data_IF_321565805318
#
_entry.id   IF_321565805318
#
_cell.length_a   1.000
_cell.length_b   1.000
_cell.length_c   1.000
_cell.angle_alpha   90.00
_cell.angle_beta   90.00
_cell.angle_gamma   90.00
#
_symmetry.space_group_name_H-M   'P 1'
#
loop_
_entity.id
_entity.type
_entity.pdbx_description
1 polymer ?
#
# COMPACT_ATOMS: atom_id res chain seq x y z
N UNK A 1 -27.09 15.74 15.45
CA UNK A 1 -27.73 14.89 15.03
C UNK A 1 -27.42 15.25 13.11
N UNK A 2 -25.98 14.72 13.04
CA UNK A 2 -24.68 14.60 11.43
C UNK A 2 -25.57 13.35 11.08
N UNK A 3 -26.15 13.31 9.93
CA UNK A 3 -26.78 12.18 9.11
C UNK A 3 -25.53 12.57 7.48
N UNK A 4 -24.31 11.87 7.79
CA UNK A 4 -23.44 12.37 7.02
C UNK A 4 -23.80 10.84 6.14
N UNK A 5 -24.59 11.30 4.99
CA UNK A 5 -25.08 10.63 3.80
C UNK A 5 -23.59 10.20 2.84
N UNK A 6 -22.53 9.77 2.91
CA UNK A 6 -21.58 8.98 2.85
C UNK A 6 -21.71 8.41 1.18
N UNK A 7 -21.81 9.51 0.03
CA UNK A 7 -21.68 9.09 -1.17
C UNK A 7 -20.47 7.84 -1.75
N UNK A 8 -20.33 7.41 -3.27
CA UNK A 8 -19.52 6.53 -3.70
C UNK A 8 -18.17 7.30 -3.51
N UNK A 9 -17.44 7.83 -2.41
CA UNK A 9 -16.50 8.38 -1.96
C UNK A 9 -15.21 7.27 -2.20
N UNK A 10 -14.17 7.83 -2.94
CA UNK A 10 -12.60 6.87 -2.63
C UNK A 10 -11.79 7.31 -1.41
N UNK A 11 -11.94 6.70 -0.02
CA UNK A 11 -10.87 6.88 0.86
C UNK A 11 -9.73 6.41 0.55
N UNK A 12 -8.56 7.14 0.62
CA UNK A 12 -7.01 6.75 0.93
C UNK A 12 -6.81 6.82 1.81
N UNK A 13 -6.42 5.54 2.43
CA UNK A 13 -5.68 5.66 3.99
C UNK A 13 -3.99 5.10 3.76
N UNK A 14 -3.48 5.77 4.89
CA UNK A 14 -1.65 6.05 5.27
C UNK A 14 -1.22 5.36 6.27
N UNK A 15 -0.40 4.63 6.60
CA UNK A 15 0.02 3.70 7.31
C UNK A 15 1.84 3.57 8.25
N UNK A 16 2.01 3.12 8.88
CA UNK A 16 2.63 2.68 10.15
C UNK A 16 3.51 1.17 10.10
N UNK A 17 4.70 0.70 10.57
CA UNK A 17 5.70 -0.36 10.71
C UNK A 17 5.02 -1.95 11.01
N UNK A 18 5.76 -2.87 10.83
CA UNK A 18 6.64 -3.68 10.25
C UNK A 18 7.49 -5.16 10.52
N UNK A 19 8.42 -5.44 9.32
CA UNK A 19 8.96 -7.08 8.62
C UNK A 19 9.23 -7.53 7.58
N UNK A 20 9.12 -8.53 6.61
CA UNK A 20 9.69 -9.35 5.64
C UNK A 20 9.21 -10.12 4.30
N UNK A 21 9.81 -11.42 3.46
CA UNK A 21 9.36 -11.80 2.39
C UNK A 21 10.43 -12.59 1.48
N UNK A 22 9.62 -13.30 0.08
CA UNK A 22 10.91 -14.21 -0.46
C UNK A 22 11.22 -13.52 -2.44
N UNK A 23 11.48 -14.67 -2.77
CA UNK A 23 12.58 -14.49 -4.25
C UNK A 23 12.51 -15.68 -5.33
N UNK A 24 12.64 -15.26 -6.57
CA UNK A 24 12.91 -15.89 -7.93
C UNK A 24 14.15 -15.62 -8.42
N UNK A 25 14.12 -16.63 -10.32
CA UNK A 25 15.16 -16.57 -10.55
C UNK A 25 15.45 -16.46 -12.03
N UNK A 26 15.83 -15.32 -12.62
CA UNK A 26 16.05 -14.98 -14.07
C UNK A 26 16.97 -13.83 -14.10
N UNK A 27 17.91 -13.85 -15.42
CA UNK A 27 18.96 -12.86 -15.15
C UNK A 27 19.10 -12.39 -16.48
N UNK A 28 20.31 -10.90 -16.72
CA UNK A 28 20.24 -9.90 -17.81
C UNK A 28 20.71 -10.29 -18.90
N UNK A 29 22.15 -11.52 -18.65
CA UNK A 29 23.18 -11.96 -19.89
C UNK A 29 22.16 -12.43 -20.53
N UNK A 30 21.09 -13.97 -20.44
CA UNK A 30 20.59 -14.95 -20.99
C UNK A 30 19.57 -13.66 -21.83
N UNK A 31 18.62 -12.54 -21.38
CA UNK A 31 18.31 -11.78 -22.39
C UNK A 31 19.15 -11.27 -23.45
N UNK A 32 20.48 -10.67 -23.45
CA UNK A 32 21.36 -9.87 -24.18
C UNK A 32 21.66 -11.04 -25.33
N UNK A 33 21.80 -12.66 -24.87
CA UNK A 33 22.24 -13.91 -26.05
C UNK A 33 20.97 -13.87 -26.64
N UNK A 34 19.72 -13.70 -26.01
CA UNK A 34 18.75 -13.84 -26.84
C UNK A 34 18.69 -12.34 -27.78
N UNK A 35 18.64 -10.97 -27.58
CA UNK A 35 18.63 -10.49 -28.49
C UNK A 35 19.74 -10.09 -29.32
N UNK A 36 20.61 -10.75 -29.48
CA UNK A 36 21.69 -11.19 -30.55
C UNK A 36 21.04 -11.99 -31.50
N UNK A 37 20.55 -13.30 -30.84
CA UNK A 37 20.26 -14.13 -31.96
C UNK A 37 18.22 -13.76 -32.56
N UNK A 38 17.70 -12.76 -31.86
CA UNK A 38 16.70 -12.30 -32.40
C UNK A 38 16.51 -10.99 -32.85
N UNK A 39 17.38 -10.25 -33.11
CA UNK A 39 17.68 -8.95 -33.51
C UNK A 39 16.87 -7.97 -33.04
N UNK A 40 16.73 -7.93 -31.69
CA UNK A 40 16.53 -6.91 -30.32
C UNK A 40 17.30 -6.43 -29.64
N UNK A 41 17.64 -5.79 -28.76
CA UNK A 41 18.67 -4.79 -28.29
C UNK A 41 18.05 -4.58 -26.59
N UNK A 42 18.90 -5.68 -25.95
CA UNK A 42 18.38 -5.93 -24.50
C UNK A 42 19.59 -4.48 -23.56
N UNK A 43 18.88 -3.74 -22.92
CA UNK A 43 19.74 -2.43 -22.66
C UNK A 43 19.70 -3.24 -20.72
N UNK A 44 20.55 -2.37 -19.66
CA UNK A 44 20.50 -2.60 -18.94
C UNK A 44 20.60 -1.27 -18.06
N UNK A 45 18.89 -0.87 -17.05
CA UNK A 45 19.20 -0.13 -16.08
C UNK A 45 19.24 -0.28 -14.86
N UNK A 46 20.34 0.87 -14.63
CA UNK A 46 20.66 0.45 -12.96
C UNK A 46 19.68 0.44 -12.02
N UNK A 47 19.36 -0.38 -10.94
CA UNK A 47 18.70 -0.45 -9.81
C UNK A 47 18.57 1.16 -8.95
N UNK A 48 16.94 1.27 -9.01
CA UNK A 48 17.18 2.82 -8.11
C UNK A 48 17.41 2.81 -6.73
N UNK A 49 17.78 3.32 -6.23
CA UNK A 49 18.90 3.19 -5.01
C UNK A 49 17.64 4.56 -3.53
N UNK A 50 17.19 4.04 -2.76
CA UNK A 50 16.92 5.19 -1.82
C UNK A 50 17.87 4.69 -0.29
N UNK A 51 18.77 5.82 0.04
CA UNK A 51 20.30 5.65 0.90
C UNK A 51 20.99 4.36 0.31
N UNK A 52 21.25 3.23 1.14
CA UNK A 52 22.03 2.55 0.67
C UNK A 52 21.08 0.94 -0.10
N UNK A 53 19.67 1.45 0.00
CA UNK A 53 18.86 -0.12 -0.24
C UNK A 53 18.36 0.22 -1.39
N UNK A 54 18.56 -0.89 -2.61
CA UNK A 54 17.97 -0.99 -3.61
C UNK A 54 16.46 -0.72 -3.67
N UNK A 55 15.76 -0.22 -4.57
CA UNK A 55 14.28 -0.20 -4.75
C UNK A 55 13.80 -1.33 -5.56
N UNK A 56 12.85 -2.00 -4.97
CA UNK A 56 12.30 -3.01 -5.85
C UNK A 56 11.16 -3.67 -5.33
N UNK A 57 9.95 -3.62 -5.82
CA UNK A 57 8.61 -4.63 -5.66
C UNK A 57 8.75 -5.57 -4.98
N UNK A 58 9.52 -6.36 -4.67
CA UNK A 58 10.07 -7.68 -3.98
C UNK A 58 10.41 -6.99 -2.44
N UNK A 59 11.36 -5.98 -2.51
CA UNK A 59 11.45 -5.09 -1.05
C UNK A 59 10.71 -4.43 -0.52
N UNK A 60 9.55 -3.81 -1.68
CA UNK A 60 8.35 -3.27 -0.86
C UNK A 60 6.96 -4.28 -0.58
N UNK A 61 7.19 -4.83 -1.06
CA UNK A 61 5.90 -5.82 -0.77
C UNK A 61 6.66 -6.91 0.39
N UNK A 62 7.71 -7.31 0.88
CA UNK A 62 8.50 -7.56 2.30
C UNK A 62 8.40 -6.61 3.08
N UNK A 63 8.17 -5.71 3.06
CA UNK A 63 8.19 -4.13 4.04
C UNK A 63 6.38 -4.64 4.39
N UNK A 64 5.97 -4.33 3.40
CA UNK A 64 4.62 -4.11 3.68
C UNK A 64 3.72 -5.45 3.85
N UNK A 65 4.27 -6.66 3.57
CA UNK A 65 3.31 -8.23 4.01
C UNK A 65 3.95 -7.98 5.76
N UNK A 66 4.20 -8.22 6.28
CA UNK A 66 4.39 -7.71 8.08
C UNK A 66 4.39 -6.50 8.34
N UNK A 67 4.22 -5.64 7.72
CA UNK A 67 3.51 -4.37 8.38
C UNK A 67 4.50 -2.83 7.43
N UNK A 68 5.53 -3.01 7.11
CA UNK A 68 6.78 -2.19 7.40
C UNK A 68 6.92 -0.99 6.48
N UNK A 69 5.35 -0.50 6.41
CA UNK A 69 5.01 0.80 5.47
C UNK A 69 5.42 2.01 5.28
N UNK A 70 6.37 2.41 6.34
CA UNK A 70 6.99 3.50 6.62
C UNK A 70 8.18 3.29 5.81
N UNK A 71 8.98 2.51 5.63
CA UNK A 71 10.24 2.13 5.00
C UNK A 71 9.72 1.88 3.75
N UNK A 72 8.54 0.96 3.48
CA UNK A 72 8.19 1.19 2.16
C UNK A 72 8.08 2.27 1.57
N UNK A 73 7.27 3.19 2.20
CA UNK A 73 6.37 4.72 1.58
C UNK A 73 8.13 5.43 1.77
N UNK A 74 9.16 4.67 2.52
CA UNK A 74 10.30 5.59 2.11
C UNK A 74 11.16 5.36 0.50
N UNK A 75 10.73 3.71 -0.18
CA UNK A 75 11.79 3.41 -0.98
C UNK A 75 10.02 3.96 -2.19
N UNK A 76 9.09 3.77 -2.16
CA UNK A 76 7.81 4.60 -3.00
C UNK A 76 8.31 5.56 -3.19
N UNK A 77 8.93 6.95 -2.41
CA UNK A 77 8.55 8.35 -2.05
C UNK A 77 7.38 8.91 -1.93
N UNK A 78 6.14 8.09 -1.22
CA UNK A 78 5.55 8.28 -1.29
C UNK A 78 4.20 7.45 -0.11
N UNK A 79 3.63 7.50 1.28
CA UNK A 79 3.60 6.64 2.03
C UNK A 79 2.45 5.25 1.30
N UNK A 80 2.68 4.56 1.12
CA UNK A 80 1.79 3.27 1.26
C UNK A 80 0.34 3.70 1.16
N UNK A 81 -0.88 3.44 0.12
CA UNK A 81 -1.98 3.24 0.68
C UNK A 81 -3.20 2.24 0.41
N UNK A 82 -3.93 2.14 0.70
CA UNK A 82 -5.19 1.77 0.43
C UNK A 82 -6.29 2.72 0.00
N UNK A 83 -7.00 2.23 -0.95
CA UNK A 83 -8.47 2.99 -1.13
C UNK A 83 -9.19 1.27 -1.59
N UNK A 84 -10.89 2.07 -1.51
CA UNK A 84 -11.86 1.44 -1.74
C UNK A 84 -12.89 1.70 -1.30
N UNK A 85 -14.17 0.69 -1.61
CA UNK A 85 -15.59 1.69 -1.53
C UNK A 85 -16.45 1.63 0.15
N UNK A 86 -16.27 2.44 0.62
CA UNK A 86 -17.05 2.49 2.02
C UNK A 86 -18.41 1.50 1.79
N UNK A 87 -18.45 0.49 3.12
CA UNK A 87 -19.31 -0.22 2.97
C UNK A 87 -20.09 0.03 4.35
N UNK A 88 -21.26 -0.69 4.87
CA UNK A 88 -21.99 -0.72 5.67
C UNK A 88 -21.12 -1.67 6.29
N UNK A 89 -20.19 -0.83 7.95
CA UNK A 89 -20.31 -1.72 9.14
C UNK A 89 -21.31 -1.84 9.99
N UNK A 90 -21.21 -2.91 11.05
CA UNK A 90 -22.19 -2.83 12.48
C UNK A 90 -22.50 -1.86 13.25
N UNK A 91 -22.43 -0.50 12.61
CA UNK A 91 -22.73 0.81 13.46
C UNK A 91 -22.12 0.98 14.65
N UNK A 92 -21.55 0.23 15.28
CA UNK A 92 -20.60 0.67 16.48
C UNK A 92 -20.07 2.08 16.47
N UNK A 93 -19.74 2.51 15.13
CA UNK A 93 -18.44 3.64 15.83
C UNK A 93 -19.45 5.00 15.75
N UNK A 94 -20.70 4.89 15.85
CA UNK A 94 -21.72 5.81 16.40
C UNK A 94 -21.38 6.29 17.67
N UNK A 95 -21.11 5.38 19.03
CA UNK A 95 -21.04 5.62 19.86
C UNK A 95 -19.41 6.27 20.31
N UNK A 96 -18.33 6.47 19.39
CA UNK A 96 -16.94 7.22 19.79
C UNK A 96 -17.37 8.08 19.54
N UNK A 97 -18.43 9.17 19.26
CA UNK A 97 -17.92 10.54 18.80
C UNK A 97 -17.73 10.94 17.60
N UNK A 98 -16.81 10.05 16.63
CA UNK A 98 -16.10 10.33 15.40
C UNK A 98 -16.68 9.83 14.14
N UNK A 99 -16.58 9.99 13.04
CA UNK A 99 -17.08 9.06 12.33
C UNK A 99 -16.35 8.26 11.73
N UNK A 100 -16.69 7.53 11.44
CA UNK A 100 -16.33 5.49 11.24
C UNK A 100 -16.66 5.17 9.71
N UNK A 101 -15.43 5.13 8.50
CA UNK A 101 -15.97 4.40 7.57
C UNK A 101 -15.44 2.70 7.93
N UNK A 102 -15.90 2.06 7.08
CA UNK A 102 -15.38 0.76 6.69
C UNK A 102 -14.89 0.16 5.31
N UNK A 103 -13.80 -0.16 4.98
CA UNK A 103 -13.54 -0.34 3.64
C UNK A 103 -14.03 -1.50 3.15
N UNK A 104 -14.77 -1.71 1.88
CA UNK A 104 -13.92 -2.76 1.09
C UNK A 104 -13.07 -2.59 0.11
N UNK A 105 -11.98 -3.56 0.26
CA UNK A 105 -10.94 -2.79 -0.99
C UNK A 105 -10.48 -4.18 -1.60
N UNK A 106 -9.98 -3.80 -2.83
CA UNK A 106 -9.48 -4.69 -4.37
C UNK A 106 -8.07 -4.53 -3.65
N UNK A 107 -7.48 -4.00 -2.98
CA UNK A 107 -5.61 -4.13 -2.84
C UNK A 107 -5.18 -5.20 -2.88
N UNK A 108 -4.95 -6.12 -3.24
CA UNK A 108 -4.03 -7.27 -3.54
C UNK A 108 -2.86 -7.47 -2.17
N UNK A 109 -2.31 -6.12 -1.67
CA UNK A 109 -1.58 -6.74 -0.71
C UNK A 109 -2.01 -5.31 0.68
N UNK A 110 -2.70 -5.89 1.97
CA UNK A 110 -3.05 -5.76 3.15
C UNK A 110 -1.89 -5.54 3.87
N UNK A 111 -1.23 -4.82 4.91
CA UNK A 111 -0.43 -5.07 5.96
C UNK A 111 -1.26 -5.76 7.22
N UNK A 112 -0.62 -6.49 7.72
CA UNK A 112 -0.95 -7.19 8.72
C UNK A 112 -2.09 -6.91 9.50
N UNK A 113 -2.90 -7.60 10.54
CA UNK A 113 -3.66 -7.06 11.38
C UNK A 113 -3.59 -6.00 12.53
N UNK A 114 -3.40 -5.35 12.76
CA UNK A 114 -3.48 -3.77 13.63
C UNK A 114 -4.27 -2.90 13.64
N UNK A 115 -3.61 -1.94 14.28
CA UNK A 115 -3.90 -0.70 14.87
C UNK A 115 -2.77 0.78 14.11
N UNK A 116 -3.12 1.21 13.01
CA UNK A 116 -2.02 2.08 12.00
C UNK A 116 -2.83 3.67 12.65
N UNK A 117 -1.63 4.23 12.92
CA UNK A 117 -1.91 6.04 12.59
C UNK A 117 -2.06 6.33 11.49
N UNK A 118 -2.95 6.63 10.77
CA UNK A 118 -3.35 7.09 8.95
C UNK A 118 -3.75 8.63 9.16
N UNK A 119 -3.74 8.98 7.71
CA UNK A 119 -4.45 9.84 7.05
C UNK A 119 -5.62 9.60 6.32
N UNK A 120 -6.72 10.40 6.39
CA UNK A 120 -8.41 9.74 5.43
C UNK A 120 -8.43 10.96 4.17
N UNK A 121 -8.39 10.73 3.35
CA UNK A 121 -8.84 11.78 1.62
C UNK A 121 -10.77 11.59 1.91
N UNK A 122 -11.50 12.54 2.03
CA UNK A 122 -12.65 12.98 2.03
C UNK A 122 -12.63 13.90 1.19
N UNK A 123 -13.56 13.80 -0.35
CA UNK A 123 -14.02 15.11 -0.82
C UNK A 123 -12.51 15.97 -0.74
N UNK A 124 -11.42 15.72 -1.18
CA UNK A 124 -10.47 15.95 -1.28
C UNK A 124 -9.67 16.79 0.09
N UNK A 125 -10.10 16.17 1.06
CA UNK A 125 -9.10 17.27 2.22
C UNK A 125 -8.69 15.82 3.05
N UNK A 126 -7.53 16.20 3.27
CA UNK A 126 -6.97 15.10 4.48
C UNK A 126 -7.00 15.17 5.78
N UNK A 127 -7.99 14.16 6.19
CA UNK A 127 -8.07 14.05 7.75
C UNK A 127 -7.25 13.24 8.33
N UNK A 128 -6.27 13.84 9.69
CA UNK A 128 -5.97 12.36 10.80
C UNK A 128 -7.13 11.50 11.14
N UNK A 129 -6.36 10.43 11.06
CA UNK A 129 -6.86 9.37 11.10
C UNK A 129 -6.59 7.88 11.68
N UNK A 130 -7.53 6.78 12.46
CA UNK A 130 -6.93 5.66 12.89
C UNK A 130 -7.48 4.42 12.20
N UNK A 131 -6.43 3.84 11.46
CA UNK A 131 -7.01 2.80 11.06
C UNK A 131 -6.98 1.20 11.45
N UNK A 132 -7.77 0.66 11.83
CA UNK A 132 -7.90 -0.68 12.37
C UNK A 132 -7.96 -1.73 10.98
N UNK A 133 -6.83 -2.21 11.07
CA UNK A 133 -6.73 -3.69 9.74
C UNK A 133 -7.14 -4.62 10.39
N UNK A 134 -8.16 -5.24 9.93
CA UNK A 134 -8.57 -6.88 10.31
C UNK A 134 -9.09 -7.62 9.44
N UNK A 135 -8.86 -8.99 9.62
CA UNK A 135 -9.92 -10.38 8.70
C UNK A 135 -11.01 -10.07 9.61
N UNK A 136 -12.22 -10.78 8.87
CA UNK A 136 -13.55 -10.87 9.16
C UNK A 136 -14.09 -12.71 8.12
#
# INVERSE_FOLDING_TARGET
MVSARWGPFRARIVSAPGVASSVTVGNYSMLRSLGARYGFRAEKIDPVRYKDFVVSSTRIRRLLAEGRVDEAGALLGHHYFIDGRVARGAGRGRELGFPTANLCTDNELVPPAGVYATTATVDGVVHPSVTNVGLR
#
